data_IF_828713059380
#
_entry.id   IF_828713059380
#
_cell.length_a   1.000
_cell.length_b   1.000
_cell.length_c   1.000
_cell.angle_alpha   90.00
_cell.angle_beta   90.00
_cell.angle_gamma   90.00
#
_symmetry.space_group_name_H-M   'P 1'
#
loop_
_entity.id
_entity.type
_entity.pdbx_description
1 polymer ?
#
# COMPACT_ATOMS: atom_id res chain seq x y z
N UNK A 1 26.09 -16.53 7.71
CA UNK A 1 25.32 -15.70 8.53
C UNK A 1 25.17 -14.27 8.63
N UNK A 2 24.63 -13.29 7.56
CA UNK A 2 24.67 -11.76 7.96
C UNK A 2 23.50 -11.17 8.92
N UNK A 3 24.80 -10.82 9.91
CA UNK A 3 23.84 -10.08 11.28
C UNK A 3 22.37 -9.12 10.14
N UNK A 4 21.35 -9.66 10.49
CA UNK A 4 19.93 -8.85 10.33
C UNK A 4 20.21 -7.84 11.21
N UNK A 5 20.81 -6.72 10.57
CA UNK A 5 20.56 -5.05 10.76
C UNK A 5 19.21 -5.09 11.92
N UNK A 6 19.46 -4.73 13.00
CA UNK A 6 17.48 -4.72 13.65
C UNK A 6 17.34 -3.26 12.94
N UNK A 7 15.66 -3.39 13.13
CA UNK A 7 15.28 -2.54 12.27
C UNK A 7 14.76 -1.11 13.43
N UNK A 8 15.50 0.07 13.08
CA UNK A 8 14.88 1.35 13.85
C UNK A 8 14.24 1.93 13.04
N UNK A 9 13.29 2.83 14.22
CA UNK A 9 12.94 4.24 13.38
C UNK A 9 13.25 5.03 12.62
N UNK A 10 14.70 5.54 13.04
CA UNK A 10 15.76 6.33 12.23
C UNK A 10 15.73 5.54 11.01
N UNK A 11 16.38 3.86 10.95
CA UNK A 11 17.03 3.29 9.91
C UNK A 11 15.85 3.30 8.55
N UNK A 12 14.50 3.25 9.21
CA UNK A 12 12.88 3.12 8.07
C UNK A 12 12.62 4.72 7.76
N UNK A 13 13.34 5.53 8.46
CA UNK A 13 13.41 7.19 7.80
C UNK A 13 14.23 7.55 6.97
N UNK A 14 15.47 7.08 7.09
CA UNK A 14 16.55 6.87 6.13
C UNK A 14 16.18 6.58 4.71
N UNK A 15 15.84 5.08 5.32
CA UNK A 15 15.86 3.98 4.18
C UNK A 15 14.07 4.83 3.11
N UNK A 16 13.18 5.62 3.75
CA UNK A 16 11.98 6.54 3.33
C UNK A 16 12.32 7.48 2.26
N UNK A 17 13.88 8.54 2.62
CA UNK A 17 13.87 8.85 1.93
C UNK A 17 15.40 8.44 0.80
N UNK A 18 15.71 7.56 0.50
CA UNK A 18 16.72 6.88 -0.15
C UNK A 18 16.02 6.64 -1.40
N UNK A 19 14.95 5.54 -0.62
CA UNK A 19 13.67 5.01 -1.92
C UNK A 19 13.00 6.23 -2.53
N UNK A 20 12.53 7.73 -1.77
CA UNK A 20 11.72 8.57 -2.80
C UNK A 20 12.98 9.22 -3.51
N UNK A 21 14.22 9.44 -3.56
CA UNK A 21 15.21 9.12 -3.84
C UNK A 21 15.28 8.80 -5.32
N UNK A 22 15.20 7.27 -5.03
CA UNK A 22 15.47 6.31 -6.11
C UNK A 22 14.53 6.38 -7.07
N UNK A 23 12.76 6.40 -6.24
CA UNK A 23 11.87 6.38 -7.48
C UNK A 23 11.84 7.83 -8.33
N UNK A 24 12.36 8.63 -8.08
CA UNK A 24 12.21 10.09 -8.51
C UNK A 24 13.57 9.57 -9.78
N UNK A 25 14.82 9.47 -9.06
CA UNK A 25 16.13 9.36 -10.27
C UNK A 25 15.39 8.41 -11.28
N UNK A 26 14.88 7.16 -11.16
CA UNK A 26 14.49 6.29 -12.25
C UNK A 26 13.02 5.99 -11.95
N UNK A 27 12.16 6.36 -12.49
CA UNK A 27 11.04 6.65 -12.57
C UNK A 27 10.03 5.18 -12.53
N UNK A 28 9.32 4.67 -11.38
CA UNK A 28 8.87 2.97 -11.69
C UNK A 28 7.82 3.42 -12.26
N UNK A 29 7.55 2.05 -13.63
CA UNK A 29 6.60 1.97 -14.15
C UNK A 29 6.13 1.18 -13.86
N UNK A 30 4.26 2.10 -12.88
CA UNK A 30 3.21 1.07 -12.20
C UNK A 30 2.33 0.87 -13.16
N UNK A 31 2.28 -0.19 -13.52
CA UNK A 31 0.54 -1.01 -14.01
C UNK A 31 -0.45 -0.92 -12.71
N UNK A 32 -1.40 -0.22 -12.54
CA UNK A 32 -2.67 -0.48 -12.37
C UNK A 32 -3.85 -1.00 -12.59
N UNK A 33 -4.25 -2.00 -12.15
CA UNK A 33 -5.89 -2.50 -12.74
C UNK A 33 -6.70 -1.97 -10.99
N UNK A 34 -7.24 -0.93 -11.40
CA UNK A 34 -8.20 -0.47 -10.34
C UNK A 34 -9.58 0.01 -10.27
N UNK A 35 -10.29 0.91 -9.74
CA UNK A 35 -11.73 0.55 -10.01
C UNK A 35 -11.86 2.19 -10.68
N UNK A 36 -12.87 2.04 -11.27
CA UNK A 36 -13.46 3.24 -12.24
C UNK A 36 -13.65 4.80 -11.47
N UNK A 37 -13.98 4.72 -10.42
CA UNK A 37 -13.92 5.43 -9.52
C UNK A 37 -12.78 6.08 -9.21
N UNK A 38 -11.85 6.07 -9.21
CA UNK A 38 -10.34 6.69 -8.88
C UNK A 38 -8.98 6.02 -9.93
N UNK A 39 -9.55 6.15 -10.96
CA UNK A 39 -8.45 5.78 -12.20
C UNK A 39 -7.52 6.74 -12.83
N UNK A 40 -8.36 7.92 -12.91
CA UNK A 40 -7.49 9.34 -13.02
C UNK A 40 -6.90 9.88 -12.31
N UNK A 41 -7.60 10.08 -10.78
CA UNK A 41 -6.63 10.33 -9.44
C UNK A 41 -5.81 9.66 -9.17
N UNK A 42 -5.40 8.69 -9.04
CA UNK A 42 -4.62 7.40 -8.73
C UNK A 42 -3.13 7.71 -10.33
N UNK A 43 -4.08 7.80 -11.57
CA UNK A 43 -2.71 8.35 -11.84
C UNK A 43 -2.39 9.19 -12.08
N UNK A 44 -2.92 10.79 -11.44
CA UNK A 44 -2.40 11.95 -11.30
C UNK A 44 -1.41 12.07 -10.01
N UNK A 45 -1.81 11.03 -9.22
CA UNK A 45 -1.30 10.79 -7.62
C UNK A 45 0.45 10.01 -7.93
N UNK A 46 0.24 8.86 -8.55
CA UNK A 46 1.52 8.63 -9.14
C UNK A 46 2.02 9.30 -9.90
N UNK A 47 1.90 10.16 -11.04
CA UNK A 47 2.55 11.21 -11.49
C UNK A 47 3.12 12.67 -10.76
N UNK A 48 2.39 12.94 -9.97
CA UNK A 48 2.60 13.46 -8.78
C UNK A 48 4.34 13.23 -7.68
N UNK A 49 3.91 12.45 -7.94
CA UNK A 49 4.99 11.47 -7.08
C UNK A 49 6.01 11.78 -8.05
N UNK A 50 6.43 11.12 -9.19
CA UNK A 50 7.36 11.32 -9.86
C UNK A 50 7.53 9.44 -10.69
N UNK A 51 6.10 8.45 -10.61
CA UNK A 51 6.47 7.74 -11.35
C UNK A 51 5.65 8.08 -12.32
N UNK A 52 5.63 6.53 -13.33
CA UNK A 52 5.09 6.57 -14.86
C UNK A 52 3.50 5.09 -14.31
N UNK A 53 2.30 5.81 -14.57
CA UNK A 53 1.15 5.11 -14.05
C UNK A 53 0.64 4.59 -15.61
N UNK A 54 -0.10 3.17 -15.26
CA UNK A 54 -0.59 2.71 -16.96
C UNK A 54 -1.70 1.70 -16.37
N UNK A 55 -2.54 1.83 -16.91
CA UNK A 55 -4.08 1.86 -16.28
C UNK A 55 -4.28 0.29 -17.43
N UNK A 56 -3.79 -0.76 -17.72
CA UNK A 56 -3.67 -2.10 -18.87
C UNK A 56 -4.68 -2.91 -18.00
N UNK A 57 -5.81 -2.82 -18.13
CA UNK A 57 -6.69 -4.32 -17.61
C UNK A 57 -7.04 -4.91 -18.96
N UNK A 58 -6.85 -4.91 -19.78
CA UNK A 58 -7.14 -5.69 -20.74
C UNK A 58 -6.56 -7.17 -20.99
N UNK A 59 -7.74 -7.78 -20.92
CA UNK A 59 -7.42 -9.51 -21.13
C UNK A 59 -6.28 -9.88 -22.17
N UNK A 60 -5.35 -10.36 -21.87
CA UNK A 60 -4.71 -10.72 -23.59
C UNK A 60 -3.45 -10.22 -23.53
N UNK A 61 -3.60 -8.88 -22.40
CA UNK A 61 -2.54 -8.15 -22.50
C UNK A 61 -1.75 -7.86 -21.25
N UNK A 62 -2.92 -8.00 -20.00
CA UNK A 62 -2.15 -7.55 -18.94
C UNK A 62 -1.23 -8.19 -18.08
N UNK A 63 -1.15 -9.31 -18.88
CA UNK A 63 0.07 -10.63 -17.93
C UNK A 63 1.36 -10.29 -18.63
N UNK A 64 1.57 -9.72 -20.28
CA UNK A 64 2.52 -8.95 -20.81
C UNK A 64 2.66 -8.06 -19.95
N UNK A 65 2.20 -6.91 -20.07
CA UNK A 65 2.19 -5.64 -19.57
C UNK A 65 2.97 -5.74 -17.87
N UNK A 66 2.36 -6.68 -17.27
CA UNK A 66 2.90 -6.65 -15.68
C UNK A 66 3.97 -6.98 -15.79
N UNK A 67 4.43 -7.99 -16.66
CA UNK A 67 6.04 -8.75 -16.76
C UNK A 67 6.99 -7.50 -16.78
N UNK A 68 6.74 -6.44 -17.66
CA UNK A 68 7.69 -5.32 -18.05
C UNK A 68 7.71 -4.40 -16.90
N UNK A 69 6.28 -4.31 -15.93
CA UNK A 69 6.37 -3.12 -15.51
C UNK A 69 7.10 -3.31 -13.60
N UNK A 70 7.31 -1.85 -13.61
CA UNK A 70 8.37 -2.29 -11.98
C UNK A 70 7.22 -2.73 -10.92
N UNK A 71 6.24 -2.16 -10.96
CA UNK A 71 5.24 -2.96 -9.80
C UNK A 71 3.72 -2.92 -10.01
N UNK A 72 2.71 -4.03 -9.89
CA UNK A 72 1.79 -3.84 -10.24
C UNK A 72 0.82 -3.58 -8.70
N UNK A 73 -0.10 -2.67 -9.00
CA UNK A 73 -1.44 -2.95 -8.42
C UNK A 73 -2.34 -3.57 -8.66
N UNK A 74 -3.16 -4.45 -7.75
CA UNK A 74 -4.63 -4.97 -8.27
C UNK A 74 -5.70 -4.64 -6.93
N UNK A 75 -6.51 -3.38 -7.32
CA UNK A 75 -7.90 -2.53 -6.41
C UNK A 75 -9.26 -3.43 -6.52
N UNK A 76 -9.94 -4.10 -5.60
CA UNK A 76 -11.19 -4.57 -5.87
C UNK A 76 -12.25 -3.79 -5.99
N UNK A 77 -12.01 -2.46 -6.05
CA UNK A 77 -13.00 -1.45 -6.10
C UNK A 77 -14.21 -1.10 -6.79
N UNK A 78 -14.39 -1.59 -7.73
CA UNK A 78 -15.44 -2.14 -9.44
C UNK A 78 -15.26 -3.45 -9.78
N UNK A 79 -14.56 -4.17 -9.72
CA UNK A 79 -14.11 -5.62 -10.53
C UNK A 79 -15.13 -5.97 -11.54
N UNK A 80 -15.06 -5.67 -12.82
CA UNK A 80 -15.94 -5.68 -14.18
C UNK A 80 -15.31 -7.39 -13.99
N UNK A 81 -16.40 -8.15 -15.14
CA UNK A 81 -15.75 -9.57 -15.66
C UNK A 81 -14.43 -9.98 -15.83
N UNK A 82 -14.12 -8.47 -17.15
CA UNK A 82 -13.24 -8.53 -17.43
C UNK A 82 -12.08 -7.60 -17.01
N UNK A 83 -12.22 -6.92 -15.97
CA UNK A 83 -10.86 -6.78 -15.01
C UNK A 83 -10.71 -7.24 -14.12
N UNK A 84 -11.63 -8.53 -13.59
CA UNK A 84 -11.24 -9.91 -12.99
C UNK A 84 -10.17 -11.25 -13.79
N UNK A 85 -10.52 -11.36 -15.14
CA UNK A 85 -9.77 -11.84 -15.45
C UNK A 85 -8.87 -11.32 -16.03
N UNK A 86 -8.59 -10.02 -16.42
CA UNK A 86 -7.07 -9.20 -16.56
C UNK A 86 -6.73 -9.52 -15.30
N UNK A 87 -6.79 -9.06 -14.26
CA UNK A 87 -6.29 -9.30 -12.74
C UNK A 87 -5.08 -10.58 -12.21
N UNK A 88 -6.13 -12.05 -12.09
CA UNK A 88 -5.51 -12.68 -12.59
C UNK A 88 -4.31 -13.39 -13.56
N UNK A 89 -4.51 -12.59 -15.05
CA UNK A 89 -3.50 -12.51 -15.94
C UNK A 89 -2.71 -12.40 -15.28
N UNK A 90 -2.66 -10.46 -15.10
CA UNK A 90 -1.49 -9.58 -14.97
C UNK A 90 -0.55 -10.05 -13.55
N UNK A 91 -1.36 -10.85 -12.87
CA UNK A 91 -0.51 -11.41 -11.37
C UNK A 91 0.55 -12.81 -11.40
N UNK A 92 -0.05 -13.33 -12.95
CA UNK A 92 0.33 -14.18 -13.31
C UNK A 92 1.75 -14.11 -13.81
N UNK A 93 1.38 -12.91 -14.97
CA UNK A 93 2.64 -11.77 -15.93
C UNK A 93 3.74 -11.70 -14.66
N UNK A 94 3.25 -11.06 -13.80
CA UNK A 94 3.85 -10.46 -12.32
C UNK A 94 4.86 -11.38 -12.18
N UNK A 95 4.42 -12.18 -11.66
CA UNK A 95 5.18 -13.94 -10.21
C UNK A 95 5.92 -14.40 -11.52
N UNK A 96 5.78 -14.24 -12.70
CA UNK A 96 6.69 -14.74 -13.64
C UNK A 96 8.19 -13.93 -13.92
N UNK A 97 8.04 -12.80 -14.16
CA UNK A 97 8.58 -12.04 -14.23
C UNK A 97 9.52 -11.53 -12.68
N UNK A 98 9.35 -11.79 -11.63
CA UNK A 98 9.27 -11.44 -9.94
C UNK A 98 8.97 -10.04 -10.24
N UNK A 99 8.08 -9.23 -10.80
CA UNK A 99 7.40 -8.13 -10.35
C UNK A 99 6.97 -7.84 -9.11
N UNK A 100 6.96 -7.26 -8.15
CA UNK A 100 6.37 -6.97 -7.11
C UNK A 100 4.57 -6.68 -6.90
N UNK A 101 3.62 -6.71 -6.52
CA UNK A 101 2.21 -6.17 -6.46
C UNK A 101 2.14 -6.47 -5.37
N UNK A 102 0.81 -5.11 -5.14
CA UNK A 102 0.11 -4.74 -4.36
C UNK A 102 -1.70 -4.98 -4.39
N UNK A 103 -2.03 -6.29 -3.45
CA UNK A 103 -3.32 -6.43 -3.36
C UNK A 103 -4.05 -5.21 -2.27
N UNK A 104 -5.15 -4.63 -3.18
CA UNK A 104 -6.11 -3.63 -2.46
C UNK A 104 -7.60 -4.51 -1.92
N UNK A 105 -7.75 -5.06 -1.53
CA UNK A 105 -8.83 -5.79 -1.02
C UNK A 105 -10.38 -4.52 -0.86
N UNK A 106 -10.16 -4.27 -1.65
CA UNK A 106 -11.78 -3.11 -1.13
C UNK A 106 -13.10 -3.95 -1.24
N UNK A 107 -13.63 -3.36 0.00
CA UNK A 107 -14.82 -3.92 -0.08
C UNK A 107 -14.85 -5.39 0.08
N UNK A 108 -14.10 -6.18 0.58
CA UNK A 108 -14.22 -7.55 0.60
C UNK A 108 -14.45 -7.85 2.13
N UNK A 109 -14.98 -9.37 2.46
CA UNK A 109 -16.41 -9.57 3.56
C UNK A 109 -17.48 -10.33 2.86
N UNK A 110 -18.32 -9.42 3.07
CA UNK A 110 -19.85 -10.26 2.88
C UNK A 110 -20.36 -9.60 1.22
N UNK A 111 -19.55 -8.89 0.06
CA UNK A 111 -19.49 -8.94 -0.61
C UNK A 111 -19.17 -10.44 -1.66
N UNK A 112 -19.52 -11.69 -2.32
CA UNK A 112 -19.25 -12.70 -2.45
C UNK A 112 -18.42 -12.95 -3.77
N UNK A 113 -18.85 -11.92 -4.15
CA UNK A 113 -17.98 -11.80 -5.88
C UNK A 113 -16.08 -10.55 -5.65
N UNK A 114 -16.00 -10.03 -4.28
CA UNK A 114 -14.92 -9.04 -4.12
C UNK A 114 -14.10 -10.26 -3.20
N UNK A 115 -14.84 -11.17 -2.45
CA UNK A 115 -14.22 -11.64 -1.57
C UNK A 115 -13.55 -13.18 -1.87
N UNK A 116 -14.15 -14.11 -3.15
CA UNK A 116 -14.13 -14.78 -3.66
C UNK A 116 -12.49 -14.40 -4.89
N UNK A 117 -12.27 -13.74 -5.68
CA UNK A 117 -11.53 -13.51 -6.21
C UNK A 117 -10.42 -12.34 -5.19
N UNK A 118 -10.80 -11.77 -4.13
CA UNK A 118 -9.44 -11.39 -3.11
C UNK A 118 -8.87 -12.99 -3.00
N UNK A 119 -9.79 -13.97 -2.21
CA UNK A 119 -9.31 -14.65 -1.84
C UNK A 119 -8.44 -15.76 -3.03
N UNK A 120 -8.83 -15.95 -4.37
CA UNK A 120 -8.19 -16.28 -5.38
C UNK A 120 -6.74 -15.16 -5.60
N UNK A 121 -6.71 -14.09 -5.31
CA UNK A 121 -5.45 -13.60 -5.56
C UNK A 121 -4.57 -13.99 -4.59
N UNK A 122 -4.96 -13.85 -2.64
CA UNK A 122 -4.14 -13.97 -1.79
C UNK A 122 -3.92 -15.15 -2.05
N UNK A 123 -3.98 -16.37 -2.39
CA UNK A 123 -3.40 -17.62 -3.29
C UNK A 123 -1.89 -17.33 -3.87
N UNK A 124 -2.34 -16.03 -4.38
CA UNK A 124 -0.59 -16.01 -5.61
C UNK A 124 0.03 -15.39 -4.97
N UNK A 125 -0.12 -14.87 -3.39
CA UNK A 125 0.74 -14.22 -2.66
C UNK A 125 1.47 -13.10 -2.85
N UNK A 126 0.66 -12.01 -2.72
CA UNK A 126 1.01 -10.51 -3.01
C UNK A 126 1.96 -9.80 -2.30
N UNK A 127 2.85 -9.53 -2.73
CA UNK A 127 4.02 -8.62 -1.91
C UNK A 127 3.76 -8.06 -1.00
N UNK A 128 2.67 -7.32 -1.14
CA UNK A 128 2.02 -6.47 -0.39
C UNK A 128 0.39 -6.44 -0.20
N UNK A 129 -0.34 -6.35 0.74
CA UNK A 129 -1.48 -6.01 1.11
C UNK A 129 -1.51 -4.96 1.90
N UNK A 130 -2.87 -3.99 1.36
CA UNK A 130 -3.14 -2.75 1.79
C UNK A 130 -4.02 -2.79 2.11
N UNK A 131 -4.78 -2.24 3.04
CA UNK A 131 -7.01 -2.42 3.35
C UNK A 131 -6.63 -1.48 5.01
N UNK A 132 -8.08 -1.14 5.17
CA UNK A 132 -8.63 -0.74 6.08
C UNK A 132 -8.45 -1.88 7.15
N UNK A 133 -8.68 -1.84 8.75
CA UNK A 133 -8.76 -2.76 9.75
C UNK A 133 -10.02 -4.14 9.44
N UNK A 134 -11.29 -3.65 9.09
CA UNK A 134 -12.29 -4.58 8.31
C UNK A 134 -11.86 -5.29 7.45
N UNK A 135 -11.43 -4.51 6.98
CA UNK A 135 -11.10 -5.22 5.18
C UNK A 135 -9.96 -6.43 4.74
N UNK A 136 -8.84 -6.06 5.76
CA UNK A 136 -7.83 -7.13 6.57
C UNK A 136 -8.17 -8.32 7.38
N UNK A 137 -9.72 -7.83 8.01
CA UNK A 137 -10.04 -9.07 9.20
C UNK A 137 -10.85 -10.01 7.86
N UNK A 138 -11.48 -9.41 7.43
CA UNK A 138 -12.67 -10.02 6.15
C UNK A 138 -11.61 -11.07 5.11
N UNK A 139 -10.20 -10.25 5.03
CA UNK A 139 -9.43 -11.20 4.27
C UNK A 139 -8.94 -12.40 4.72
N UNK A 140 -8.31 -12.07 5.84
CA UNK A 140 -7.81 -13.38 6.80
C UNK A 140 -9.03 -14.18 7.24
N UNK A 141 -10.13 -13.96 6.85
CA UNK A 141 -11.25 -15.11 7.61
C UNK A 141 -12.14 -14.98 8.74
N UNK A 142 -11.91 -13.64 9.17
CA UNK A 142 -12.04 -13.37 10.37
C UNK A 142 -13.43 -12.51 10.68
N UNK A 143 -13.49 -12.08 9.32
CA UNK A 143 -14.90 -11.30 9.62
C UNK A 143 -16.29 -12.28 10.77
N UNK A 144 -16.22 -12.20 11.79
CA UNK A 144 -17.69 -12.27 12.69
C UNK A 144 -19.39 -11.55 11.92
N UNK A 145 -19.47 -12.51 11.42
CA UNK A 145 -20.85 -11.98 10.35
C UNK A 145 -21.44 -11.17 10.93
N UNK A 146 -22.16 -9.44 10.80
CA UNK A 146 -22.25 -8.49 11.46
C UNK A 146 -22.33 -7.44 10.25
N UNK A 147 -24.03 -6.71 10.22
CA UNK A 147 -23.99 -5.92 9.18
C UNK A 147 -22.81 -4.41 9.83
N UNK A 148 -22.18 -3.86 8.45
CA UNK A 148 -22.21 -2.64 8.46
C UNK A 148 -20.84 -2.61 9.04
N UNK A 149 -19.50 -2.70 8.54
CA UNK A 149 -18.16 -2.14 9.11
C UNK A 149 -18.28 -1.14 9.68
N UNK A 150 -18.17 -0.89 11.18
CA UNK A 150 -18.17 -0.12 11.77
C UNK A 150 -16.70 0.26 12.17
N UNK A 151 -16.24 1.57 11.74
CA UNK A 151 -15.13 2.21 11.82
C UNK A 151 -14.60 2.28 13.18
N UNK A 152 -15.03 1.23 14.10
CA UNK A 152 -14.91 1.14 15.76
C UNK A 152 -13.10 0.54 15.70
N UNK A 153 -12.86 -0.77 15.09
CA UNK A 153 -11.76 -2.33 14.81
C UNK A 153 -11.01 -1.03 14.48
N UNK A 154 -10.19 -0.61 15.20
CA UNK A 154 -8.31 0.32 15.34
C UNK A 154 -7.51 -0.70 14.62
N UNK A 155 -6.12 -0.26 14.40
CA UNK A 155 -5.09 -1.28 13.60
C UNK A 155 -5.17 -2.01 14.64
N UNK A 156 -5.00 -1.94 16.01
CA UNK A 156 -4.42 -2.55 16.93
C UNK A 156 -5.79 -4.28 16.61
N UNK A 157 -6.60 -4.34 16.25
CA UNK A 157 -7.55 -5.34 16.30
C UNK A 157 -7.60 -6.06 14.99
N UNK A 158 -6.90 -5.39 14.22
CA UNK A 158 -6.47 -6.22 13.10
C UNK A 158 -5.09 -6.63 12.54
N UNK A 159 -4.31 -6.38 14.35
CA UNK A 159 -2.42 -6.73 14.13
C UNK A 159 -2.09 -8.28 13.91
N UNK A 160 -3.30 -8.85 14.21
CA UNK A 160 -3.19 -10.20 14.59
C UNK A 160 -3.11 -11.04 12.78
N UNK A 161 -4.26 -10.44 12.51
CA UNK A 161 -4.92 -10.90 11.28
C UNK A 161 -3.34 -10.60 10.07
N UNK A 162 -3.07 -9.20 9.85
CA UNK A 162 -2.01 -8.75 9.21
C UNK A 162 -0.95 -9.87 9.08
N UNK A 163 -0.32 -10.06 10.57
CA UNK A 163 0.82 -10.90 11.07
C UNK A 163 0.39 -11.73 10.12
N UNK A 164 -0.59 -12.64 10.26
CA UNK A 164 -1.23 -14.33 9.70
C UNK A 164 -0.80 -13.89 8.35
N UNK A 165 -1.57 -13.23 7.82
CA UNK A 165 -1.73 -12.60 6.20
C UNK A 165 -0.33 -12.46 5.57
N UNK A 166 0.89 -11.77 6.11
CA UNK A 166 1.54 -11.58 6.21
C UNK A 166 3.40 -12.97 5.96
N UNK A 167 2.58 -13.67 6.90
CA UNK A 167 3.25 -14.92 7.15
C UNK A 167 3.00 -16.42 5.95
N UNK A 168 1.29 -15.96 5.73
CA UNK A 168 0.80 -16.54 4.51
C UNK A 168 1.66 -16.36 3.37
N UNK A 169 1.67 -15.29 2.80
CA UNK A 169 2.18 -14.31 1.32
C UNK A 169 3.65 -14.62 1.54
N UNK A 170 4.51 -14.66 2.45
CA UNK A 170 5.47 -14.33 2.95
C UNK A 170 6.25 -12.58 2.26
N UNK A 171 5.18 -11.67 2.27
CA UNK A 171 5.04 -10.33 2.07
C UNK A 171 4.86 -9.77 3.34
N UNK A 172 4.58 -8.35 3.02
CA UNK A 172 3.72 -7.49 4.36
C UNK A 172 2.71 -7.13 4.59
N UNK A 173 2.04 -6.56 5.67
CA UNK A 173 0.82 -6.03 5.00
C UNK A 173 0.55 -4.51 5.60
N UNK A 174 -0.10 -3.65 4.96
CA UNK A 174 -0.22 -2.41 5.30
C UNK A 174 -1.84 -2.09 6.11
N UNK A 175 -2.11 -1.77 7.22
CA UNK A 175 -3.57 -1.69 7.99
C UNK A 175 -3.64 -0.16 7.70
N UNK A 176 -4.46 0.42 7.38
CA UNK A 176 -4.69 2.07 7.19
C UNK A 176 -5.59 2.38 8.36
N UNK A 177 -5.34 3.44 9.45
CA UNK A 177 -6.02 4.00 10.63
C UNK A 177 -5.22 5.52 10.85
N UNK A 178 -5.62 6.36 12.04
CA UNK A 178 -5.34 7.15 12.85
C UNK A 178 -3.85 7.04 12.79
N UNK A 179 -3.38 5.69 12.93
CA UNK A 179 -2.06 5.45 13.04
C UNK A 179 -1.99 4.12 12.18
N UNK A 180 -0.86 4.52 11.35
CA UNK A 180 -1.09 3.19 10.39
C UNK A 180 -0.42 1.75 10.70
N UNK A 181 -0.24 0.79 10.89
CA UNK A 181 0.10 -0.14 11.14
C UNK A 181 0.43 -1.31 9.64
N UNK A 182 1.86 -0.91 9.55
CA UNK A 182 2.84 -2.31 8.44
C UNK A 182 3.37 -3.48 9.29
N UNK A 183 3.24 -4.74 8.63
CA UNK A 183 3.73 -5.75 9.70
C UNK A 183 4.26 -6.33 8.51
N UNK A 184 5.41 -7.22 8.67
CA UNK A 184 5.77 -8.96 8.15
C UNK A 184 5.82 -9.82 9.16
N UNK A 185 6.29 -11.29 8.54
CA UNK A 185 5.91 -12.18 9.49
C UNK A 185 6.64 -11.90 11.36
N UNK A 186 7.79 -11.01 11.30
CA UNK A 186 8.23 -10.82 12.51
C UNK A 186 8.70 -8.86 12.45
N UNK A 187 8.57 -8.30 12.29
CA UNK A 187 8.77 -6.61 12.31
C UNK A 187 7.14 -5.87 12.20
N UNK A 188 7.40 -4.32 13.03
CA UNK A 188 6.02 -3.91 12.80
C UNK A 188 6.95 -2.56 12.70
N UNK A 189 5.93 -1.52 11.82
CA UNK A 189 6.07 -0.44 11.86
C UNK A 189 4.63 0.44 12.24
N UNK A 190 4.51 1.64 12.95
CA UNK A 190 3.59 2.71 13.13
C UNK A 190 3.74 3.53 12.33
N UNK A 191 2.81 4.10 11.95
CA UNK A 191 2.99 5.72 11.28
C UNK A 191 2.22 6.74 11.60
N UNK A 192 1.83 7.59 12.42
CA UNK A 192 0.70 8.19 13.03
C UNK A 192 0.60 10.01 12.45
N UNK A 193 1.16 10.04 11.02
CA UNK A 193 1.26 10.90 10.31
C UNK A 193 -0.05 11.04 9.60
N UNK A 194 -0.50 12.03 8.78
CA UNK A 194 -1.26 12.19 7.69
C UNK A 194 -2.25 12.99 8.28
N UNK A 195 -3.64 13.62 7.52
CA UNK A 195 -4.72 14.18 8.37
C UNK A 195 -6.46 12.99 7.75
N UNK A 196 -7.44 13.99 8.42
CA UNK A 196 -8.58 13.04 8.25
C UNK A 196 -9.03 13.68 6.83
N UNK A 197 -8.67 14.79 6.33
CA UNK A 197 -8.93 14.92 5.01
C UNK A 197 -9.00 13.83 3.87
N UNK A 198 -7.66 13.04 4.23
CA UNK A 198 -7.61 11.77 3.45
C UNK A 198 -9.02 10.46 3.18
N UNK A 199 -9.75 10.53 4.59
CA UNK A 199 -10.86 10.34 4.14
C UNK A 199 -12.29 10.88 3.36
N UNK A 200 -12.12 12.05 3.21
CA UNK A 200 -13.28 13.11 2.58
C UNK A 200 -13.07 13.04 1.33
N UNK A 201 -11.82 12.60 0.68
CA UNK A 201 -11.36 12.97 -0.77
C UNK A 201 -11.48 11.27 -1.44
N UNK A 202 -12.33 11.16 -2.53
CA UNK A 202 -12.53 9.27 -3.03
C UNK A 202 -11.23 9.20 -3.23
N UNK A 203 -10.46 7.61 -3.45
CA UNK A 203 -9.41 7.41 -3.93
C UNK A 203 -8.36 8.11 -2.75
N UNK A 204 -8.42 8.46 -2.00
CA UNK A 204 -7.14 8.91 -1.35
C UNK A 204 -6.66 7.57 -0.57
N UNK A 205 -7.02 6.59 -0.27
CA UNK A 205 -6.93 5.27 0.45
C UNK A 205 -6.53 4.18 -0.44
N UNK A 206 -7.11 4.16 -1.74
CA UNK A 206 -6.88 3.56 -3.02
C UNK A 206 -5.59 3.88 -4.21
N UNK A 207 -5.67 5.09 -4.13
CA UNK A 207 -4.03 5.97 -4.47
C UNK A 207 -2.76 5.26 -3.78
N UNK A 208 -2.90 5.06 -2.41
CA UNK A 208 -1.75 4.76 -1.56
C UNK A 208 -1.47 3.13 -2.30
N UNK A 209 -2.37 2.16 -2.56
CA UNK A 209 -1.83 1.10 -3.16
C UNK A 209 -1.11 0.86 -4.34
N UNK A 210 -1.32 2.08 -5.03
CA UNK A 210 -0.07 2.56 -6.22
C UNK A 210 1.09 2.96 -6.19
N UNK A 211 0.88 4.21 -4.84
CA UNK A 211 2.42 4.84 -4.47
C UNK A 211 2.68 3.28 -3.89
N UNK A 212 2.40 2.47 -3.09
CA UNK A 212 3.57 1.33 -2.60
C UNK A 212 3.70 0.57 -3.62
N UNK A 213 2.72 0.52 -4.81
CA UNK A 213 3.62 -0.90 -5.93
C UNK A 213 4.59 0.68 -6.52
N UNK A 214 4.90 1.59 -6.53
CA UNK A 214 5.89 2.07 -7.27
C UNK A 214 7.22 2.35 -6.26
N UNK A 215 7.14 2.38 -4.77
CA UNK A 215 7.68 2.43 -3.74
C UNK A 215 8.19 0.87 -3.49
N UNK A 216 7.63 -0.82 -4.11
CA UNK A 216 8.26 -1.57 -4.29
C UNK A 216 9.06 -1.94 -5.23
N UNK A 217 8.49 -1.16 -6.89
CA UNK A 217 9.50 -1.04 -7.80
C UNK A 217 11.18 -0.54 -7.54
N UNK A 218 11.17 0.80 -7.03
CA UNK A 218 12.21 1.26 -6.27
C UNK A 218 13.40 0.11 -5.46
N UNK A 219 12.48 -0.18 -4.41
CA UNK A 219 12.94 -1.25 -3.34
C UNK A 219 13.98 -2.43 -3.85
N UNK A 220 13.65 -2.75 -5.09
CA UNK A 220 14.04 -3.67 -5.16
C UNK A 220 15.43 -3.42 -5.91
N UNK A 221 15.69 -2.30 -6.66
CA UNK A 221 16.70 -1.92 -7.24
C UNK A 221 18.22 -1.47 -5.52
N UNK A 222 17.71 -0.71 -4.45
CA UNK A 222 18.16 -1.15 -2.94
C UNK A 222 18.19 -2.07 -1.94
N UNK A 223 17.56 -3.29 -2.60
CA UNK A 223 17.09 -4.51 -1.75
C UNK A 223 16.10 -4.50 -0.52
N UNK A 224 15.57 -3.04 -0.50
CA UNK A 224 14.91 -3.37 0.80
C UNK A 224 13.28 -4.32 1.04
N UNK A 225 13.39 -5.06 2.11
CA UNK A 225 12.17 -5.48 2.45
C UNK A 225 10.26 -4.85 1.99
N UNK A 226 9.65 -5.46 1.42
CA UNK A 226 8.48 -5.15 1.51
C UNK A 226 7.59 -4.38 2.55
N UNK A 227 8.45 -4.40 3.55
CA UNK A 227 7.59 -3.63 4.79
C UNK A 227 8.41 -2.31 4.44
N UNK A 228 9.45 -2.28 4.23
CA UNK A 228 10.32 -0.65 4.73
C UNK A 228 9.95 -0.31 3.25
N UNK A 229 9.34 -0.70 2.12
CA UNK A 229 9.10 0.19 1.02
C UNK A 229 7.16 0.65 1.18
N UNK A 230 6.73 -0.31 1.87
CA UNK A 230 5.22 0.05 2.44
C UNK A 230 5.46 1.17 3.42
N UNK A 231 6.06 1.21 4.41
CA UNK A 231 6.47 2.46 5.29
C UNK A 231 6.83 3.51 4.58
N UNK A 232 7.69 3.64 3.68
CA UNK A 232 8.42 4.95 2.87
C UNK A 232 7.39 5.45 1.89
N UNK A 233 6.50 4.27 1.42
CA UNK A 233 5.09 5.19 0.76
C UNK A 233 4.23 5.52 1.58
N UNK A 234 3.93 4.82 2.72
CA UNK A 234 2.98 5.54 3.87
C UNK A 234 3.48 6.97 4.54
N UNK A 235 4.59 7.39 4.53
CA UNK A 235 5.40 7.94 5.75
C UNK A 235 4.91 9.43 4.33
N UNK A 236 6.09 9.32 3.04
CA UNK A 236 5.61 10.22 1.83
C UNK A 236 4.13 10.20 2.11
N UNK A 237 3.25 9.54 1.61
CA UNK A 237 1.72 10.11 1.14
C UNK A 237 1.25 11.05 2.94
N UNK A 238 1.51 10.12 3.55
CA UNK A 238 0.59 11.11 5.03
C UNK A 238 1.36 12.39 5.11
N UNK A 239 2.99 12.80 4.82
CA UNK A 239 3.69 13.56 4.93
C UNK A 239 2.98 14.67 4.10
N UNK A 240 2.37 14.72 2.47
CA UNK A 240 1.95 15.33 2.19
C UNK A 240 0.45 15.95 1.97
N UNK A 241 -0.16 14.72 2.45
CA UNK A 241 -1.17 14.99 3.39
C UNK A 241 -1.19 16.09 4.12
N UNK A 242 -0.37 15.94 5.29
CA UNK A 242 -0.27 16.94 6.41
C UNK A 242 -0.44 18.04 5.88
N UNK A 243 0.72 18.06 5.03
CA UNK A 243 1.12 19.86 3.77
C UNK A 243 0.32 20.44 3.40
N UNK A 244 -1.12 19.58 2.94
CA UNK A 244 -2.02 19.53 1.66
C UNK A 244 -2.67 20.55 2.66
N UNK A 245 -3.49 19.52 4.09
CA UNK A 245 -4.22 19.97 4.75
C UNK A 245 -3.74 21.57 4.84
N UNK A 246 -2.74 22.06 5.62
CA UNK A 246 -2.64 22.88 6.19
C UNK A 246 -2.67 24.48 4.98
N UNK A 247 -3.17 23.69 3.86
CA UNK A 247 -2.87 25.36 2.95
C UNK A 247 -4.46 24.77 2.46
N UNK A 248 -5.18 23.87 2.91
CA UNK A 248 -6.77 23.75 2.25
C UNK A 248 -7.74 24.10 2.76
N UNK A 249 -8.85 24.41 2.01
CA UNK A 249 -10.44 25.04 2.99
C UNK A 249 -11.32 23.84 3.14
N UNK A 250 -11.68 23.02 2.34
CA UNK A 250 -12.16 22.00 2.09
C UNK A 250 -11.71 20.70 1.41
N UNK A 251 -12.29 19.40 1.13
CA UNK A 251 -12.04 18.26 0.37
C UNK A 251 -11.59 18.69 -0.67
N UNK A 252 -12.50 19.45 -1.70
CA UNK A 252 -12.16 19.97 -2.88
C UNK A 252 -10.40 20.10 -3.30
N UNK A 253 -10.48 21.31 -2.54
CA UNK A 253 -8.85 21.84 -2.06
C UNK A 253 -8.15 21.15 -1.84
N UNK A 254 -8.20 20.45 -1.07
CA UNK A 254 -7.50 19.49 -0.46
C UNK A 254 -6.76 18.20 -1.45
N UNK A 255 -8.02 17.42 -2.22
CA UNK A 255 -7.16 16.83 -3.36
C UNK A 255 -6.45 17.54 -3.98
N UNK A 256 -6.57 18.40 -4.98
CA UNK A 256 -5.62 19.52 -5.72
C UNK A 256 -3.84 19.65 -4.95
N UNK A 257 -4.75 20.25 -3.62
CA UNK A 257 -3.33 20.64 -3.16
C UNK A 257 -2.36 19.40 -2.37
N UNK A 258 -2.82 18.05 -2.14
CA UNK A 258 -2.50 16.75 -1.93
C UNK A 258 -1.39 16.13 -3.35
N UNK A 259 -1.94 16.60 -4.35
CA UNK A 259 -0.95 16.49 -5.66
C UNK A 259 0.10 17.09 -5.84
N UNK A 260 -0.23 18.17 -5.49
CA UNK A 260 1.08 19.43 -5.38
C UNK A 260 1.79 19.21 -4.06
N UNK A 261 1.43 18.57 -3.37
CA UNK A 261 2.59 17.91 -1.92
C UNK A 261 3.50 17.21 -2.24
N UNK A 262 2.51 15.94 -3.03
CA UNK A 262 3.23 14.76 -3.65
C UNK A 262 4.13 15.33 -4.58
N UNK A 263 4.16 16.44 -5.51
CA UNK A 263 5.34 16.69 -6.39
C UNK A 263 6.43 17.45 -5.63
N UNK A 264 6.10 18.21 -4.37
CA UNK A 264 6.88 18.98 -3.38
C UNK A 264 7.95 18.28 -2.97
N UNK A 265 7.24 17.43 -2.03
CA UNK A 265 7.80 16.55 -0.58
C UNK A 265 9.21 15.98 -0.98
N UNK A 266 9.98 16.58 -0.22
CA UNK A 266 11.69 16.46 -0.41
C UNK A 266 12.08 15.16 0.17
N UNK A 267 13.24 13.99 0.29
CA UNK A 267 13.82 13.17 0.75
C UNK A 267 14.46 13.83 2.22
N UNK A 268 14.97 14.97 1.89
CA UNK A 268 15.89 15.35 3.43
C UNK A 268 14.88 16.02 4.25
N UNK A 269 13.69 16.22 3.92
CA UNK A 269 12.25 17.17 4.57
C UNK A 269 11.68 15.66 5.91
N UNK A 270 11.64 14.27 4.96
CA UNK A 270 11.05 13.20 6.33
C UNK A 270 12.07 13.34 7.41
N UNK A 271 13.13 13.19 8.18
CA UNK A 271 13.59 12.96 9.43
C UNK A 271 13.28 13.95 10.31
N UNK A 272 13.13 15.11 10.19
CA UNK A 272 12.57 16.37 10.27
C UNK A 272 10.75 15.99 11.04
N UNK A 273 9.89 15.13 10.56
CA UNK A 273 8.91 15.32 10.82
C UNK A 273 8.08 14.15 10.53
N UNK A 274 8.75 12.86 10.35
CA UNK A 274 8.06 11.68 10.86
C UNK A 274 7.62 11.47 11.88
N UNK A 275 6.64 10.63 12.15
CA UNK A 275 6.27 10.13 13.56
C UNK A 275 6.26 8.43 13.46
N UNK A 276 6.91 7.91 13.36
CA UNK A 276 7.51 6.47 13.24
C UNK A 276 7.91 5.65 14.27
N UNK A 277 7.24 4.67 14.68
CA UNK A 277 7.82 3.54 15.66
C UNK A 277 8.36 2.00 14.83
N UNK A 278 9.44 1.52 15.25
CA UNK A 278 9.78 0.36 14.30
C UNK A 278 9.99 -0.80 15.55
N UNK A 279 9.24 -1.97 15.64
CA UNK A 279 9.86 -2.94 16.33
C UNK A 279 9.71 -3.91 15.90
N UNK A 280 10.72 -4.63 16.17
CA UNK A 280 11.18 -6.58 15.81
C UNK A 280 10.39 -7.32 17.14
N UNK A 281 9.68 -8.05 16.65
CA UNK A 281 8.93 -8.75 17.28
C UNK A 281 9.64 -9.79 18.26
N UNK A 282 11.12 -9.83 18.58
CA UNK A 282 12.26 -10.57 18.89
C UNK A 282 12.02 -10.10 20.59
N UNK A 283 12.02 -8.81 20.73
CA UNK A 283 11.77 -7.92 21.82
C UNK A 283 10.72 -8.16 22.62
N UNK A 284 9.42 -8.47 22.50
CA UNK A 284 8.22 -8.36 23.12
C UNK A 284 7.78 -9.47 23.82
N UNK A 285 8.90 -10.70 23.84
CA UNK A 285 9.09 -11.84 24.42
C UNK A 285 9.51 -11.91 26.55
N UNK A 286 9.88 -10.76 26.75
CA UNK A 286 10.77 -10.80 28.11
C UNK A 286 10.13 -9.68 28.89
N UNK A 287 8.79 -9.77 28.97
CA UNK A 287 8.19 -9.43 30.39
C UNK A 287 6.87 -9.97 30.60
N UNK A 288 7.49 -11.02 31.54
CA UNK A 288 6.38 -11.53 32.65
C UNK A 288 6.59 -11.05 33.94
#
# INVERSE_FOLDING_TARGET
MSARLEMSSESVVEAAADLLTELRAEPPLVHCITNSVVTGFTANVLLALGAAPAMVDITGEAGMFAAISSGLLVNLGTPTPEQRSASLEAVGGARSAGTPWVLDPVAVGALPVRTALAQDLLALRPTLIRGNASEILALAGRSQGGRGVDALDGTEAAAGAARELARITGGAVAVSGPVDLLVDADREVRIANGDVLLTRVTGGGCALGAVMAAFLGAARKTGDSPLVAAAAATLVYTLAAEDAAARSEGPGSFAVALLDALAAIRPDALPGRARVEARDSATAGVAA
#
